data_IF_334012441547
#
_entry.id   IF_334012441547
#
_cell.length_a   1.000
_cell.length_b   1.000
_cell.length_c   1.000
_cell.angle_alpha   90.00
_cell.angle_beta   90.00
_cell.angle_gamma   90.00
#
_symmetry.space_group_name_H-M   'P 1'
#
loop_
_entity.id
_entity.type
_entity.pdbx_description
1 polymer ?
#
# COMPACT_ATOMS: atom_id res chain seq x y z
N UNK A 1 -13.57 -34.80 32.89
CA UNK A 1 -12.50 -33.03 32.96
C UNK A 1 -12.88 -32.96 31.79
N UNK A 2 -13.04 -31.57 31.41
CA UNK A 2 -13.00 -30.75 30.38
C UNK A 2 -11.57 -30.99 29.69
N UNK A 3 -10.86 -30.93 28.51
CA UNK A 3 -10.20 -30.68 28.13
C UNK A 3 -10.02 -28.62 27.67
N UNK A 4 -10.89 -28.41 28.01
CA UNK A 4 -10.71 -26.82 27.29
C UNK A 4 -11.38 -26.43 29.02
N UNK A 5 -10.36 -24.73 28.88
CA UNK A 5 -10.44 -24.05 29.75
C UNK A 5 -11.69 -23.56 30.06
N UNK A 6 -12.78 -23.44 31.22
CA UNK A 6 -14.28 -22.93 31.27
C UNK A 6 -13.81 -21.29 31.33
N UNK A 7 -13.96 -20.52 30.68
CA UNK A 7 -14.11 -19.01 30.73
C UNK A 7 -15.41 -18.68 31.36
N UNK A 8 -15.46 -17.61 32.51
CA UNK A 8 -16.51 -16.97 32.40
C UNK A 8 -16.59 -15.78 31.18
N UNK A 9 -17.81 -15.41 30.94
CA UNK A 9 -18.37 -14.09 29.79
C UNK A 9 -17.41 -12.54 29.76
N UNK A 10 -16.99 -12.67 31.31
CA UNK A 10 -15.92 -11.48 31.59
C UNK A 10 -14.44 -11.72 31.21
N UNK A 11 -13.88 -12.84 31.51
CA UNK A 11 -12.68 -13.28 31.23
C UNK A 11 -12.90 -13.65 29.83
N UNK A 12 -13.35 -13.94 28.89
CA UNK A 12 -13.77 -14.02 27.44
C UNK A 12 -13.34 -12.53 26.80
N UNK A 13 -14.44 -11.50 27.53
CA UNK A 13 -14.61 -10.07 27.35
C UNK A 13 -13.25 -9.50 27.33
N UNK A 14 -12.46 -9.48 28.66
CA UNK A 14 -11.33 -9.68 28.90
C UNK A 14 -10.27 -9.98 28.13
N UNK A 15 -10.38 -10.91 27.38
CA UNK A 15 -9.59 -11.85 26.74
C UNK A 15 -9.47 -10.67 25.07
N UNK A 16 -10.74 -11.03 24.60
CA UNK A 16 -11.32 -10.51 23.34
C UNK A 16 -10.66 -8.79 23.05
N UNK A 17 -10.70 -8.31 24.56
CA UNK A 17 -10.22 -6.94 24.36
C UNK A 17 -8.73 -6.51 24.71
N UNK A 18 -8.04 -7.69 25.27
CA UNK A 18 -6.18 -7.85 25.08
C UNK A 18 -6.47 -8.18 24.15
N UNK A 19 -6.64 -9.05 23.09
CA UNK A 19 -6.47 -9.05 21.48
C UNK A 19 -6.50 -8.39 20.93
N UNK A 20 -7.87 -7.44 20.84
CA UNK A 20 -7.99 -6.11 20.06
C UNK A 20 -7.13 -4.98 20.31
N UNK A 21 -6.56 -5.21 21.97
CA UNK A 21 -5.70 -4.06 21.89
C UNK A 21 -4.51 -4.67 21.52
N UNK A 22 -4.44 -5.72 21.23
CA UNK A 22 -3.04 -6.27 20.52
C UNK A 22 -3.14 -6.16 19.05
N UNK A 23 -3.56 -5.70 18.69
CA UNK A 23 -3.39 -5.06 16.76
C UNK A 23 -2.27 -4.96 17.06
N UNK A 24 -1.42 -6.40 16.93
CA UNK A 24 -0.14 -6.14 16.34
C UNK A 24 0.25 -5.25 14.79
N UNK A 25 0.74 -4.15 14.52
CA UNK A 25 0.78 -3.99 13.48
C UNK A 25 1.52 -5.30 13.08
N UNK A 26 1.89 -5.74 11.40
CA UNK A 26 1.99 -7.03 11.21
C UNK A 26 3.06 -6.76 10.83
N UNK A 27 3.92 -7.76 10.94
CA UNK A 27 5.64 -7.62 11.03
C UNK A 27 5.96 -7.15 9.36
N UNK A 28 6.64 -6.05 9.11
CA UNK A 28 6.46 -5.35 7.96
C UNK A 28 8.02 -6.07 7.18
N UNK A 29 8.57 -6.56 7.60
CA UNK A 29 10.14 -7.53 6.89
C UNK A 29 9.61 -8.40 6.18
N UNK A 30 10.38 -8.65 4.82
CA UNK A 30 10.40 -8.72 3.73
C UNK A 30 11.48 -8.77 3.16
N UNK A 31 11.52 -9.51 1.68
CA UNK A 31 12.58 -9.58 0.55
C UNK A 31 12.45 -8.34 0.09
N UNK A 32 13.80 -8.24 -0.08
CA UNK A 32 13.87 -6.96 -1.12
C UNK A 32 13.92 -7.31 -2.60
N UNK A 33 13.35 -6.05 -3.15
CA UNK A 33 13.31 -6.49 -4.77
C UNK A 33 13.60 -5.24 -5.36
N UNK A 34 14.71 -5.77 -6.11
CA UNK A 34 14.97 -4.72 -7.06
C UNK A 34 14.65 -4.89 -8.41
N UNK A 35 13.97 -3.64 -8.58
CA UNK A 35 12.79 -3.26 -9.51
C UNK A 35 13.39 -3.23 -11.55
N UNK A 36 14.64 -2.09 -10.93
CA UNK A 36 15.77 -2.19 -12.26
C UNK A 36 16.56 -3.36 -12.47
N UNK A 37 17.22 -4.45 -11.75
CA UNK A 37 17.47 -5.75 -12.61
C UNK A 37 16.22 -7.00 -12.06
N UNK A 38 15.50 -6.42 -11.87
CA UNK A 38 14.48 -7.96 -11.62
C UNK A 38 14.90 -9.25 -10.55
N UNK A 39 15.09 -8.58 -9.65
CA UNK A 39 15.92 -9.52 -8.90
C UNK A 39 15.85 -9.28 -7.35
N UNK A 40 15.51 -10.47 -6.53
CA UNK A 40 15.14 -10.38 -5.33
C UNK A 40 16.17 -11.12 -4.60
N UNK A 41 16.64 -10.05 -3.10
CA UNK A 41 17.47 -10.37 -2.86
C UNK A 41 17.98 -10.02 -1.42
N UNK A 42 18.33 -10.83 0.04
CA UNK A 42 18.21 -9.34 0.98
C UNK A 42 16.50 -8.73 1.91
N UNK A 43 17.01 -8.44 2.84
CA UNK A 43 15.54 -8.16 3.88
C UNK A 43 15.61 -6.60 4.07
N UNK A 44 14.50 -6.06 3.83
CA UNK A 44 14.42 -5.05 4.53
C UNK A 44 13.19 -5.16 5.32
N UNK A 45 12.91 -3.92 6.13
CA UNK A 45 12.04 -3.77 7.38
C UNK A 45 11.38 -2.15 7.87
N UNK A 46 10.39 -2.00 7.94
CA UNK A 46 10.22 -0.56 8.52
C UNK A 46 10.37 0.33 7.57
N UNK A 47 10.75 1.41 7.33
CA UNK A 47 9.81 2.72 6.56
C UNK A 47 10.57 1.74 5.32
N UNK A 48 12.00 0.98 4.75
CA UNK A 48 11.81 0.71 3.32
C UNK A 48 10.98 -0.61 3.49
N UNK A 49 10.30 -1.31 4.01
CA UNK A 49 9.78 -2.29 3.53
C UNK A 49 8.04 -1.10 3.11
N UNK A 50 7.98 -0.39 3.49
CA UNK A 50 6.60 0.38 3.30
C UNK A 50 6.85 0.86 2.11
N UNK A 51 8.17 1.77 1.81
CA UNK A 51 8.58 2.09 0.52
C UNK A 51 7.96 1.15 -0.85
N UNK A 52 8.97 0.12 -0.62
CA UNK A 52 8.75 -1.33 -1.34
C UNK A 52 7.07 -1.29 -1.66
N UNK A 53 6.66 -1.68 -0.58
CA UNK A 53 5.03 -1.95 -0.75
C UNK A 53 4.00 -0.67 -1.65
N UNK A 54 4.63 0.32 -1.01
CA UNK A 54 3.93 1.44 -1.70
C UNK A 54 3.96 1.40 -3.33
N UNK A 55 5.68 1.10 -3.59
CA UNK A 55 5.83 1.02 -5.15
C UNK A 55 5.12 -0.15 -5.68
N UNK A 56 5.19 -1.18 -5.16
CA UNK A 56 4.49 -2.55 -5.53
C UNK A 56 2.88 -2.47 -5.63
N UNK A 57 2.37 -1.41 -5.29
CA UNK A 57 0.89 -1.60 -5.36
C UNK A 57 0.68 -0.73 -6.65
N UNK A 58 1.31 0.42 -6.63
CA UNK A 58 1.30 1.38 -7.45
C UNK A 58 1.12 0.54 -8.99
N UNK A 59 2.84 -0.21 -9.34
CA UNK A 59 3.06 -0.64 -10.39
C UNK A 59 2.26 -1.91 -10.70
N UNK A 60 1.01 -2.26 -9.42
CA UNK A 60 0.69 -3.73 -9.98
C UNK A 60 -0.77 -3.32 -10.56
N UNK A 61 -1.19 -3.79 -11.76
CA UNK A 61 -2.70 -3.75 -11.75
C UNK A 61 -3.36 -4.52 -11.48
N UNK A 62 -4.57 -3.98 -10.84
CA UNK A 62 -5.61 -4.20 -10.03
C UNK A 62 -6.53 -5.40 -10.76
N UNK A 63 -7.40 -6.38 -9.85
CA UNK A 63 -7.61 -7.17 -10.64
C UNK A 63 -7.34 -7.98 -11.68
N UNK A 64 -6.40 -8.01 -11.96
CA UNK A 64 -5.07 -8.42 -13.52
C UNK A 64 -4.58 -9.71 -12.74
N UNK A 65 -4.60 -10.10 -11.77
CA UNK A 65 -3.62 -11.24 -10.98
C UNK A 65 -4.42 -11.99 -9.87
N UNK A 66 -4.68 -13.11 -10.32
CA UNK A 66 -5.81 -13.99 -9.39
C UNK A 66 -5.16 -14.35 -7.89
N UNK A 67 -3.88 -14.26 -8.00
CA UNK A 67 -3.33 -14.64 -6.50
C UNK A 67 -3.31 -12.79 -5.23
N UNK A 68 -3.75 -11.91 -5.74
CA UNK A 68 -4.13 -10.67 -5.11
C UNK A 68 -5.89 -10.89 -5.14
N UNK A 69 -6.33 -10.36 -3.94
CA UNK A 69 -7.67 -9.86 -3.89
C UNK A 69 -7.83 -8.30 -4.78
N UNK A 70 -9.23 -8.29 -4.94
CA UNK A 70 -9.78 -6.96 -6.53
C UNK A 70 -9.24 -5.77 -5.30
N UNK A 71 -8.94 -5.97 -4.70
CA UNK A 71 -8.52 -4.78 -3.28
C UNK A 71 -7.34 -3.92 -3.79
N UNK A 72 -6.55 -4.90 -3.78
CA UNK A 72 -4.95 -4.99 -3.96
C UNK A 72 -4.52 -4.03 -5.44
N UNK A 73 -3.72 -3.11 -5.62
CA UNK A 73 -3.24 -3.30 -6.86
C UNK A 73 -3.69 -1.34 -7.54
N UNK A 74 -3.30 -0.99 -8.42
CA UNK A 74 -3.46 0.64 -9.11
C UNK A 74 -4.31 0.43 -10.27
N UNK A 75 -5.06 1.21 -11.03
CA UNK A 75 -6.22 1.03 -11.76
C UNK A 75 -4.91 2.38 -13.06
N UNK A 76 -4.42 2.71 -12.38
CA UNK A 76 -3.95 3.95 -13.10
C UNK A 76 -3.37 3.38 -14.71
N UNK A 77 -2.77 2.08 -14.89
CA UNK A 77 -2.01 1.60 -16.18
C UNK A 77 -3.76 1.32 -16.89
N UNK A 78 -4.65 0.97 -16.70
CA UNK A 78 -5.94 0.91 -17.13
C UNK A 78 -6.56 2.80 -17.67
N UNK A 79 -6.32 3.21 -16.89
CA UNK A 79 -6.69 4.73 -17.25
C UNK A 79 -5.61 5.64 -18.58
N UNK A 80 -5.01 5.14 -18.05
CA UNK A 80 -3.43 5.31 -19.21
C UNK A 80 -3.75 5.00 -20.85
N UNK A 81 -3.95 3.48 -20.74
CA UNK A 81 -4.52 2.52 -21.89
C UNK A 81 -5.26 2.90 -22.56
N UNK A 82 -6.37 4.16 -21.92
CA UNK A 82 -7.68 4.79 -22.68
C UNK A 82 -7.26 5.66 -23.40
N UNK A 83 -8.24 6.07 -24.49
CA UNK A 83 -8.31 7.32 -25.29
C UNK A 83 -8.81 8.70 -24.67
N UNK A 84 -8.47 9.28 -23.10
CA UNK A 84 -8.39 9.90 -22.24
C UNK A 84 -7.72 11.40 -22.45
N UNK A 85 -8.23 12.58 -22.08
CA UNK A 85 -7.18 13.33 -21.88
C UNK A 85 -6.77 13.35 -20.76
N UNK A 86 -5.44 14.61 -20.94
CA UNK A 86 -4.13 14.47 -19.66
C UNK A 86 -5.08 15.36 -18.98
N UNK A 87 -6.20 16.11 -18.84
CA UNK A 87 -6.42 16.90 -17.91
C UNK A 87 -7.66 15.87 -16.91
N UNK A 88 -8.52 14.54 -18.12
CA UNK A 88 -9.01 13.77 -16.96
C UNK A 88 -7.85 12.80 -16.11
N UNK A 89 -6.44 12.85 -16.29
CA UNK A 89 -5.45 11.58 -16.16
C UNK A 89 -5.26 12.36 -15.21
N UNK A 90 -4.43 13.97 -14.68
CA UNK A 90 -4.70 14.65 -13.92
C UNK A 90 -5.87 14.40 -13.01
N UNK A 91 -6.82 14.57 -13.08
CA UNK A 91 -7.81 14.86 -12.26
C UNK A 91 -8.04 13.17 -11.13
N UNK A 92 -8.21 12.20 -12.36
CA UNK A 92 -7.88 11.23 -11.47
C UNK A 92 -7.33 10.30 -10.70
N UNK A 93 -5.63 10.50 -11.18
CA UNK A 93 -4.39 10.09 -10.61
C UNK A 93 -4.68 10.31 -9.14
N UNK A 94 -5.02 11.28 -8.31
CA UNK A 94 -5.47 11.39 -7.16
C UNK A 94 -5.84 10.53 -6.31
N UNK A 95 -6.86 10.14 -7.07
CA UNK A 95 -8.10 9.11 -6.63
C UNK A 95 -7.87 7.60 -6.65
N UNK A 96 -7.23 7.33 -7.28
CA UNK A 96 -6.53 5.91 -7.81
C UNK A 96 -5.21 5.51 -7.10
N UNK A 97 -4.25 6.65 -6.63
CA UNK A 97 -3.48 7.00 -5.87
C UNK A 97 -3.72 6.20 -4.46
N UNK A 98 -5.09 7.22 -3.92
CA UNK A 98 -5.41 6.53 -2.37
C UNK A 98 -6.38 5.99 -2.80
N UNK A 99 -6.75 5.20 -3.90
CA UNK A 99 -7.64 3.93 -3.16
C UNK A 99 -6.74 2.71 -3.71
N UNK A 100 -5.43 2.77 -4.20
CA UNK A 100 -4.15 1.60 -4.32
C UNK A 100 -3.25 1.61 -2.93
N UNK A 101 -3.94 2.69 -1.73
CA UNK A 101 -3.01 2.77 -1.07
C UNK A 101 -3.44 2.86 0.44
N UNK A 102 -5.47 3.01 0.78
CA UNK A 102 -5.63 3.12 1.67
C UNK A 102 -5.78 1.61 2.21
N UNK A 103 -5.66 1.00 1.79
CA UNK A 103 -5.45 -0.81 2.24
C UNK A 103 -4.33 -0.79 2.86
N UNK A 104 -3.65 -0.07 3.22
CA UNK A 104 -2.14 -0.69 3.68
C UNK A 104 -2.58 0.33 4.95
N UNK A 105 -2.68 -1.33 6.25
CA UNK A 105 -2.73 -0.33 7.82
C UNK A 105 -1.54 0.36 8.46
N UNK A 106 -0.07 1.14 7.60
CA UNK A 106 0.81 1.45 7.94
C UNK A 106 0.96 3.02 7.59
N UNK A 107 -0.37 3.28 6.62
CA UNK A 107 -0.40 4.46 6.17
C UNK A 107 -1.65 5.30 6.82
N UNK A 108 -1.08 6.45 7.29
CA UNK A 108 -2.05 7.26 8.05
C UNK A 108 -2.91 8.19 6.83
N UNK A 109 -1.89 9.15 6.09
CA UNK A 109 -2.52 9.72 5.25
C UNK A 109 -1.45 10.03 3.99
N UNK A 110 -2.08 10.84 2.63
CA UNK A 110 -1.17 10.73 0.92
C UNK A 110 -1.42 12.50 1.30
N UNK A 111 -0.08 13.11 1.03
CA UNK A 111 -0.11 14.68 0.89
C UNK A 111 0.64 15.16 -0.27
N UNK A 112 0.73 16.14 -0.82
CA UNK A 112 1.63 16.70 -1.41
C UNK A 112 1.70 16.13 -3.38
N UNK A 113 0.37 15.31 -3.63
CA UNK A 113 0.33 14.89 -4.59
C UNK A 113 0.62 15.66 -6.14
N UNK A 114 1.50 15.27 -6.77
CA UNK A 114 1.55 16.14 -7.73
C UNK A 114 1.78 15.07 -9.04
N UNK A 115 1.09 15.45 -10.54
CA UNK A 115 1.35 14.93 -11.84
C UNK A 115 2.37 15.50 -12.72
N UNK A 116 3.40 14.43 -13.38
CA UNK A 116 3.83 15.07 -14.59
C UNK A 116 4.11 14.23 -15.44
N UNK A 117 3.94 14.91 -17.06
CA UNK A 117 3.86 14.02 -18.39
C UNK A 117 5.53 14.53 -18.90
N UNK A 118 6.13 13.21 -19.34
CA UNK A 118 6.86 13.31 -20.03
C UNK A 118 6.60 12.05 -21.71
N UNK A 119 6.12 12.63 -22.56
CA UNK A 119 5.86 12.18 -23.48
C UNK A 119 4.88 11.09 -23.49
N UNK A 120 5.14 9.85 -23.38
CA UNK A 120 3.90 8.97 -22.90
C UNK A 120 4.14 8.50 -21.60
N UNK A 121 5.29 8.74 -20.67
CA UNK A 121 5.58 8.40 -19.22
C UNK A 121 4.58 9.19 -18.54
N UNK A 122 4.18 8.86 -17.52
CA UNK A 122 3.52 9.78 -16.57
C UNK A 122 4.24 9.14 -15.33
N UNK A 123 5.03 10.46 -14.67
CA UNK A 123 5.40 10.48 -13.17
C UNK A 123 4.91 11.02 -12.10
N UNK A 124 4.76 10.23 -11.04
CA UNK A 124 4.04 10.74 -9.81
C UNK A 124 5.17 10.95 -8.58
N UNK A 125 4.84 11.94 -8.17
CA UNK A 125 5.50 12.85 -6.95
C UNK A 125 4.46 12.45 -5.81
N UNK A 126 4.62 12.27 -4.54
CA UNK A 126 3.46 12.10 -3.41
C UNK A 126 4.59 12.34 -1.92
N UNK A 127 3.84 12.49 -0.69
CA UNK A 127 4.35 11.98 0.13
C UNK A 127 3.48 11.21 0.90
N UNK A 128 3.95 10.39 1.76
CA UNK A 128 2.72 9.33 2.77
C UNK A 128 4.02 9.76 4.05
N UNK A 129 2.22 9.99 4.93
CA UNK A 129 2.53 9.87 6.32
C UNK A 129 2.13 8.31 7.33
N UNK A 130 3.06 8.29 7.76
CA UNK A 130 3.24 6.55 8.23
C UNK A 130 2.32 6.95 9.36
N UNK A 131 1.42 5.57 9.94
CA UNK A 131 0.81 5.76 11.66
C UNK A 131 1.55 6.20 12.61
N UNK A 132 2.80 5.89 12.54
CA UNK A 132 4.03 6.46 13.41
C UNK A 132 4.40 8.01 13.13
N UNK A 133 3.71 8.72 11.89
CA UNK A 133 4.04 10.37 12.27
C UNK A 133 5.16 10.33 10.92
N UNK A 134 5.75 9.50 10.30
CA UNK A 134 7.23 9.27 9.71
C UNK A 134 6.83 9.63 8.63
N UNK A 135 7.04 10.67 7.90
CA UNK A 135 6.59 11.07 6.08
C UNK A 135 7.86 10.47 5.44
N UNK A 136 7.03 10.00 4.38
CA UNK A 136 8.28 9.41 3.43
C UNK A 136 7.59 10.12 1.87
N UNK A 137 8.88 10.56 0.99
CA UNK A 137 8.42 11.24 0.09
C UNK A 137 9.04 10.26 -1.23
N UNK A 138 8.55 10.18 -2.34
CA UNK A 138 8.64 9.47 -3.59
C UNK A 138 8.61 10.72 -4.62
N UNK A 139 9.04 10.64 -5.38
CA UNK A 139 9.80 11.80 -6.16
C UNK A 139 9.83 10.94 -7.86
N UNK A 140 9.18 11.35 -8.91
CA UNK A 140 9.43 10.74 -10.27
C UNK A 140 9.38 10.02 -10.05
N UNK A 141 8.05 8.72 -9.54
CA UNK A 141 7.88 7.25 -9.91
C UNK A 141 7.14 7.25 -11.10
N UNK A 142 7.30 6.20 -11.58
CA UNK A 142 6.59 6.20 -13.43
C UNK A 142 5.87 5.14 -13.20
N UNK A 143 5.09 5.20 -13.54
CA UNK A 143 3.64 4.47 -13.45
C UNK A 143 2.94 4.13 -14.70
#
# INVERSE_FOLDING_TARGET
>A
MPLVPDFSEEELAELLAEAEAQETVQPSKTYKIDFENGRIGGFIDETEALKQAVQKALITARERFSIYTDQYGCEIEDLIGTSVTRALVETEIPRLVEEALIYDDRIDSISDLETSFLGDTVTISFTIVSVDGEEITFEALEV
#
